data_IF_035376290008
#
_entry.id   IF_035376290008
#
_cell.length_a   1.000
_cell.length_b   1.000
_cell.length_c   1.000
_cell.angle_alpha   90.00
_cell.angle_beta   90.00
_cell.angle_gamma   90.00
#
_symmetry.space_group_name_H-M   'P 1'
#
loop_
_entity.id
_entity.type
_entity.pdbx_description
1 polymer ?
#
# COMPACT_ATOMS: atom_id res chain seq x y z
N UNK A 1 1.81 13.28 -24.26
CA UNK A 1 2.86 13.74 -23.39
C UNK A 1 2.59 14.34 -21.42
N UNK A 2 1.32 14.64 -21.63
CA UNK A 2 1.13 15.20 -20.02
C UNK A 2 0.94 13.85 -19.20
N UNK A 3 0.24 12.87 -19.96
CA UNK A 3 -0.07 11.26 -19.73
C UNK A 3 1.21 10.83 -18.82
N UNK A 4 2.39 10.82 -20.06
CA UNK A 4 3.43 10.03 -19.95
C UNK A 4 4.35 10.79 -18.79
N UNK A 5 4.11 11.76 -18.34
CA UNK A 5 4.96 12.87 -16.87
C UNK A 5 4.18 12.45 -16.11
N UNK A 6 3.04 12.29 -15.66
CA UNK A 6 1.92 11.95 -14.43
C UNK A 6 3.05 10.44 -14.60
N UNK A 7 2.57 9.61 -15.25
CA UNK A 7 2.90 7.86 -15.36
C UNK A 7 4.55 8.12 -14.50
N UNK A 8 5.53 8.87 -15.11
CA UNK A 8 6.54 9.06 -14.68
C UNK A 8 7.55 9.50 -13.52
N UNK A 9 6.08 10.33 -12.97
CA UNK A 9 5.89 11.00 -11.42
C UNK A 9 5.47 10.52 -10.46
N UNK A 10 4.58 9.31 -10.84
CA UNK A 10 3.82 8.12 -9.78
C UNK A 10 4.67 6.99 -9.69
N UNK A 11 5.38 6.93 -10.78
CA UNK A 11 6.88 5.23 -10.85
C UNK A 11 8.05 6.11 -9.80
N UNK A 12 7.99 7.15 -9.73
CA UNK A 12 9.07 7.82 -9.31
C UNK A 12 9.01 8.04 -7.74
N UNK A 13 7.66 8.37 -7.28
CA UNK A 13 7.30 8.16 -6.36
C UNK A 13 6.79 7.26 -5.17
N UNK A 14 6.57 6.43 -6.15
CA UNK A 14 6.00 4.86 -5.63
C UNK A 14 7.87 4.21 -5.02
N UNK A 15 8.48 4.26 -5.91
CA UNK A 15 9.76 3.92 -5.92
C UNK A 15 10.49 4.55 -4.87
N UNK A 16 10.24 5.60 -4.62
CA UNK A 16 11.04 6.65 -3.33
C UNK A 16 10.26 6.40 -2.29
N UNK A 17 8.94 6.00 -1.94
CA UNK A 17 7.89 5.85 -1.30
C UNK A 17 8.25 4.39 -0.52
N UNK A 18 8.54 3.61 -1.57
CA UNK A 18 9.43 2.00 -0.90
C UNK A 18 10.79 1.92 -0.59
N UNK A 19 11.82 2.63 -0.99
CA UNK A 19 13.11 2.71 -0.10
C UNK A 19 12.81 3.49 0.85
N UNK A 20 11.61 4.23 1.40
CA UNK A 20 11.58 4.78 2.75
C UNK A 20 11.05 4.67 3.41
N UNK A 21 10.23 3.46 3.15
CA UNK A 21 9.12 2.25 4.15
C UNK A 21 10.19 1.26 5.38
N UNK A 22 10.15 1.70 6.36
CA UNK A 22 10.42 0.64 7.37
C UNK A 22 9.78 -0.68 7.12
N UNK A 23 8.38 -0.48 7.07
CA UNK A 23 7.70 -1.46 7.10
C UNK A 23 7.15 -1.73 5.84
N UNK A 24 6.89 -2.61 4.82
CA UNK A 24 5.50 -2.69 4.41
C UNK A 24 4.60 -3.80 3.93
N UNK A 25 3.45 -3.57 4.66
CA UNK A 25 2.37 -4.42 4.94
C UNK A 25 2.33 -4.71 2.99
N UNK A 26 2.79 -5.78 2.45
CA UNK A 26 2.31 -6.62 1.31
C UNK A 26 1.44 -7.46 1.63
N UNK A 27 -0.21 -7.42 1.79
CA UNK A 27 -0.99 -8.43 1.78
C UNK A 27 -1.41 -8.56 0.23
N UNK A 28 -0.93 -9.42 -0.16
CA UNK A 28 -1.46 -10.66 -1.85
C UNK A 28 -2.13 -11.32 -1.62
N UNK A 29 -3.77 -11.00 -1.71
CA UNK A 29 -4.72 -11.75 -1.80
C UNK A 29 -4.71 -12.69 -2.75
N UNK A 30 -4.54 -12.44 -3.74
CA UNK A 30 -4.08 -13.39 -5.33
C UNK A 30 -2.94 -12.85 -5.73
N UNK A 31 -2.03 -13.88 -6.47
CA UNK A 31 -0.36 -12.95 -7.26
C UNK A 31 -1.64 -13.04 -8.97
N UNK A 32 -3.15 -13.05 -8.96
CA UNK A 32 -3.61 -13.25 -9.97
C UNK A 32 -4.30 -12.12 -10.21
N UNK A 33 -5.24 -11.57 -9.94
CA UNK A 33 -5.97 -9.90 -9.49
C UNK A 33 -6.25 -9.04 -8.54
N UNK A 34 -5.87 -9.69 -7.57
CA UNK A 34 -6.66 -7.84 -6.60
C UNK A 34 -5.36 -8.36 -5.21
N UNK A 35 -5.53 -6.69 -5.40
CA UNK A 35 -4.31 -6.39 -3.82
C UNK A 35 -4.36 -4.73 -3.94
N UNK A 36 -3.77 -4.60 -2.40
CA UNK A 36 -3.83 -3.39 -1.71
C UNK A 36 -2.87 -3.53 -1.43
N UNK A 37 -1.78 -2.43 -1.43
CA UNK A 37 -0.18 -2.63 -0.94
C UNK A 37 -0.43 -1.41 -0.11
N UNK A 38 0.29 -1.62 1.07
CA UNK A 38 0.19 -0.03 2.34
C UNK A 38 1.50 -0.12 2.75
N UNK A 39 2.38 0.93 2.69
CA UNK A 39 3.45 0.75 3.03
C UNK A 39 3.68 2.71 4.21
N UNK A 40 4.61 1.56 5.36
CA UNK A 40 4.11 2.75 6.29
C UNK A 40 5.95 3.29 6.87
N UNK A 41 6.20 4.42 7.28
CA UNK A 41 7.55 5.00 7.57
C UNK A 41 7.04 5.91 8.81
N UNK A 42 8.01 5.85 9.72
CA UNK A 42 7.61 7.07 11.32
C UNK A 42 6.47 6.82 11.70
N UNK A 43 5.75 5.81 11.43
CA UNK A 43 4.06 5.66 12.08
C UNK A 43 3.10 6.10 11.00
N UNK A 44 3.67 6.66 9.95
CA UNK A 44 2.47 7.15 9.15
C UNK A 44 2.80 6.45 7.32
N UNK A 45 1.30 6.49 6.88
CA UNK A 45 1.25 5.92 5.54
C UNK A 45 1.66 6.31 4.60
N UNK A 46 3.20 6.34 3.99
CA UNK A 46 3.31 6.49 2.81
C UNK A 46 3.11 6.49 1.53
N UNK A 47 2.56 5.04 0.99
CA UNK A 47 2.17 4.72 0.16
C UNK A 47 0.55 4.05 -0.24
N UNK A 48 0.00 3.86 -0.67
CA UNK A 48 -1.30 3.26 -0.46
C UNK A 48 -1.83 2.69 -2.12
N UNK A 49 -1.65 1.50 -2.71
CA UNK A 49 -2.44 1.04 -3.83
C UNK A 49 -3.20 0.22 -3.57
N UNK A 50 -4.67 0.66 -4.57
CA UNK A 50 -5.81 -0.62 -5.19
C UNK A 50 -5.65 -0.84 -6.71
N UNK A 51 -6.01 -2.10 -6.28
CA UNK A 51 -6.21 -2.67 -7.85
C UNK A 51 -7.71 -2.30 -8.58
N UNK A 52 -7.27 -1.60 -9.35
CA UNK A 52 -9.07 -1.91 -10.75
C UNK A 52 -10.07 -2.79 -10.61
N UNK A 53 -9.42 -4.06 -9.84
CA UNK A 53 -10.28 -4.84 -9.54
C UNK A 53 -11.76 -4.68 -8.33
N UNK A 54 -10.13 -4.36 -7.01
CA UNK A 54 -11.50 -4.11 -5.94
C UNK A 54 -12.22 -2.68 -5.85
N UNK A 55 -12.39 -2.01 -6.63
CA UNK A 55 -13.33 -0.42 -7.03
C UNK A 55 -14.41 -1.47 -7.81
N UNK A 56 -14.63 -2.08 -8.33
CA UNK A 56 -15.79 -2.59 -8.71
C UNK A 56 -16.93 -3.58 -6.86
N UNK A 57 -15.93 -3.28 -5.98
CA UNK A 57 -16.61 -3.79 -4.81
C UNK A 57 -17.45 -2.86 -3.83
N UNK A 58 -18.40 -3.46 -3.54
CA UNK A 58 -19.13 -2.64 -2.40
C UNK A 58 -18.47 -1.69 -1.59
N UNK A 59 -19.11 -0.91 -1.14
CA UNK A 59 -17.72 0.55 -0.31
C UNK A 59 -17.56 0.04 1.32
N UNK A 60 -18.32 -0.31 1.54
CA UNK A 60 -18.13 -1.41 2.79
C UNK A 60 -17.33 -2.42 2.95
N UNK A 61 -17.08 -3.33 1.05
CA UNK A 61 -16.73 -4.51 1.32
C UNK A 61 -15.02 -4.15 1.33
N UNK A 62 -15.08 -3.17 0.05
CA UNK A 62 -13.74 -2.34 0.04
C UNK A 62 -12.93 -1.69 1.33
N UNK A 63 -13.77 -0.72 2.17
CA UNK A 63 -12.97 -0.12 3.17
C UNK A 63 -12.86 -1.29 4.43
N UNK A 64 -13.67 -2.56 4.60
CA UNK A 64 -12.96 -3.56 5.17
C UNK A 64 -11.75 -4.27 5.11
N UNK A 65 -11.59 -4.32 3.43
CA UNK A 65 -10.04 -5.20 2.81
C UNK A 65 -9.02 -3.94 3.06
N UNK A 66 -9.10 -2.74 2.75
CA UNK A 66 -8.41 -1.87 2.73
C UNK A 66 -8.28 -1.35 4.10
N UNK A 67 -8.49 -1.32 5.40
CA UNK A 67 -8.62 -1.28 6.77
C UNK A 67 -7.78 -2.59 6.98
N UNK A 68 -8.25 -3.78 6.92
CA UNK A 68 -7.44 -5.29 7.12
C UNK A 68 -6.10 -4.67 6.99
N UNK A 69 -5.63 -3.73 5.29
CA UNK A 69 -4.12 -4.43 5.08
C UNK A 69 -3.37 -2.69 5.98
N UNK A 70 -4.18 -1.74 6.06
CA UNK A 70 -3.71 -0.73 7.58
C UNK A 70 -3.08 -1.27 8.28
N UNK A 71 -4.25 -2.38 8.72
CA UNK A 71 -3.74 -2.70 10.38
C UNK A 71 -2.20 -3.97 10.36
N UNK A 72 -2.66 -4.77 8.89
CA UNK A 72 -1.28 -5.65 8.65
C UNK A 72 0.02 -4.76 8.35
N UNK A 73 0.20 -3.89 8.16
CA UNK A 73 1.34 -2.94 7.78
C UNK A 73 1.78 -2.15 9.21
N UNK A 74 0.88 -1.31 9.72
CA UNK A 74 1.12 -0.76 11.04
C UNK A 74 1.46 -1.81 12.37
N UNK A 75 0.62 -3.05 12.18
CA UNK A 75 1.31 -4.51 13.07
C UNK A 75 2.51 -4.69 12.66
N UNK A 76 2.92 -5.48 11.31
CA UNK A 76 4.61 -4.99 10.96
C UNK A 76 5.47 -4.40 11.42
N UNK A 77 5.20 -3.08 10.82
CA UNK A 77 6.06 -2.25 11.40
C UNK A 77 5.98 -1.75 13.09
N UNK A 78 5.32 -2.06 13.94
CA UNK A 78 5.66 -2.06 15.05
C UNK A 78 6.23 -3.46 15.51
N UNK A 79 6.46 -3.96 14.89
CA UNK A 79 6.94 -5.22 15.53
C UNK A 79 8.72 -5.31 15.23
N UNK A 80 8.67 -4.53 14.34
CA UNK A 80 10.33 -3.83 13.69
C UNK A 80 10.84 -3.24 14.68
N UNK A 81 9.97 -2.19 14.91
CA UNK A 81 10.61 -1.27 16.25
C UNK A 81 10.82 -2.03 17.58
N UNK A 82 10.19 -3.17 17.69
CA UNK A 82 10.38 -3.86 19.00
C UNK A 82 11.36 -4.56 18.67
N UNK A 83 12.03 -4.89 17.34
CA UNK A 83 13.03 -5.94 17.46
C UNK A 83 14.36 -5.37 17.15
N UNK A 84 14.42 -3.97 16.84
CA UNK A 84 15.83 -2.93 16.95
C UNK A 84 15.50 -2.01 17.82
#
# INVERSE_FOLDING_TARGET
>A
MLLEAAKAAEEAWTEASFRIAEAVGVSVDDVTDHHVAVAVHGGQIVYMGISDPLLALPADELADIVNGHIAIAFGSWREQLRSA
#
